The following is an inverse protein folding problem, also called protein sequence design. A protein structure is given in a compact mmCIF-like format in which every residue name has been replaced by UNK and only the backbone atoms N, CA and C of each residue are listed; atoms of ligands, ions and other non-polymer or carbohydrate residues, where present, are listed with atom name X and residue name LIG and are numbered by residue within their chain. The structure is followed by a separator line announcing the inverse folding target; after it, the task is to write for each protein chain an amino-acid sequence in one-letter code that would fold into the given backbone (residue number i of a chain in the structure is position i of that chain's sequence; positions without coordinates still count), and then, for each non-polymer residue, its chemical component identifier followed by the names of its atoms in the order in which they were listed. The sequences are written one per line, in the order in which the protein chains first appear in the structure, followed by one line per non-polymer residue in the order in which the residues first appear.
data_IF_058696959032
#
_entry.id   IF_058696959032
#
_cell.length_a   1.000
_cell.length_b   1.000
_cell.length_c   1.000
_cell.angle_alpha   90.00
_cell.angle_beta   90.00
_cell.angle_gamma   90.00
#
_symmetry.space_group_name_H-M   'P 1'
#
loop_
_entity.id
_entity.type
_entity.pdbx_description
1 polymer ?
#
# COMPACT_ATOMS: atom_id res chain seq x y z
N UNK A 1 -12.20 18.11 -15.47
CA UNK A 1 -11.18 17.26 -15.81
C UNK A 1 -10.52 15.76 -14.38
N UNK A 2 -10.39 14.76 -14.83
CA UNK A 2 -9.52 13.95 -14.34
C UNK A 2 -8.34 14.17 -13.16
N UNK A 3 -8.01 13.78 -11.86
CA UNK A 3 -7.33 13.70 -10.89
C UNK A 3 -6.08 13.69 -11.00
N UNK A 4 -5.07 13.28 -11.29
CA UNK A 4 -3.84 12.50 -11.39
C UNK A 4 -3.23 12.35 -9.77
N UNK A 5 -3.06 11.46 -9.32
CA UNK A 5 -2.06 10.98 -8.31
C UNK A 5 -1.00 10.51 -9.05
N UNK A 6 0.39 10.77 -8.42
CA UNK A 6 1.50 10.45 -8.71
C UNK A 6 1.81 8.89 -7.67
N UNK A 7 2.06 7.69 -8.44
CA UNK A 7 2.33 6.44 -8.12
C UNK A 7 3.51 6.55 -7.60
N UNK A 8 4.04 6.96 -5.82
CA UNK A 8 5.50 6.77 -5.52
C UNK A 8 6.47 4.96 -5.82
N UNK A 9 5.62 4.22 -6.17
CA UNK A 9 6.40 2.66 -5.78
C UNK A 9 6.43 2.53 -7.21
N UNK A 10 6.42 3.49 -8.37
CA UNK A 10 7.00 3.47 -10.01
C UNK A 10 7.52 4.35 -10.34
N UNK A 11 7.23 6.04 -10.01
CA UNK A 11 7.55 6.72 -10.27
C UNK A 11 8.61 7.55 -8.94
N UNK A 12 9.30 8.17 -9.71
CA UNK A 12 10.41 9.20 -8.93
C UNK A 12 11.57 7.90 -7.98
N UNK A 13 11.78 6.46 -8.67
CA UNK A 13 12.61 5.56 -8.52
C UNK A 13 14.24 5.93 -7.97
N UNK A 14 14.33 6.87 -8.86
CA UNK A 14 15.75 7.45 -8.80
C UNK A 14 16.07 7.63 -7.11
N UNK A 15 15.31 8.26 -6.14
CA UNK A 15 15.29 8.79 -5.32
C UNK A 15 14.84 7.76 -4.11
N UNK A 16 15.51 7.71 -2.64
CA UNK A 16 14.87 7.46 -1.46
C UNK A 16 13.59 7.73 -1.59
N UNK A 17 12.25 6.49 -0.94
CA UNK A 17 10.81 6.44 -0.97
C UNK A 17 10.72 7.90 -0.44
N UNK A 18 11.36 8.67 0.89
CA UNK A 18 11.02 9.47 1.74
C UNK A 18 10.99 11.44 0.85
N UNK A 19 11.92 11.03 -0.31
CA UNK A 19 12.03 12.60 -0.83
C UNK A 19 11.18 12.13 -1.91
N UNK A 20 10.90 11.15 -2.92
CA UNK A 20 10.06 11.08 -3.75
C UNK A 20 8.43 11.91 -3.43
N UNK A 21 7.93 12.24 -2.46
CA UNK A 21 7.23 13.30 -2.59
C UNK A 21 7.12 14.32 -2.40
N UNK A 22 8.24 15.40 -2.18
CA UNK A 22 8.52 16.54 -2.79
C UNK A 22 8.90 16.63 -4.31
N UNK A 23 9.27 15.85 -4.82
CA UNK A 23 9.57 15.43 -6.28
C UNK A 23 8.37 15.52 -6.89
N UNK A 24 7.42 14.57 -6.51
CA UNK A 24 5.85 14.45 -6.85
C UNK A 24 5.08 15.97 -7.04
N UNK A 25 5.17 16.74 -5.84
CA UNK A 25 4.62 17.96 -5.36
C UNK A 25 5.14 18.72 -6.32
N UNK A 26 6.49 18.97 -6.17
CA UNK A 26 7.37 19.51 -7.43
C UNK A 26 7.06 19.77 -9.23
N UNK A 27 6.66 18.51 -9.63
CA UNK A 27 5.91 18.42 -10.59
C UNK A 27 4.54 18.60 -10.95
N UNK A 28 3.63 19.55 -9.67
CA UNK A 28 2.21 19.64 -9.81
C UNK A 28 1.27 18.53 -9.48
N UNK A 29 1.76 17.65 -8.71
CA UNK A 29 0.85 16.33 -8.39
C UNK A 29 0.27 17.32 -6.98
N UNK A 30 -1.18 17.19 -7.01
CA UNK A 30 -1.41 17.34 -5.20
C UNK A 30 -2.04 15.86 -4.82
N UNK A 31 -1.83 14.69 -5.39
CA UNK A 31 -2.16 13.41 -4.28
C UNK A 31 -0.65 12.79 -4.81
N UNK A 32 -0.70 11.39 -4.28
CA UNK A 32 0.00 10.50 -4.18
C UNK A 32 -0.68 9.48 -4.13
N UNK A 33 -0.16 7.76 -4.65
CA UNK A 33 -0.41 6.76 -4.06
C UNK A 33 1.18 5.97 -3.66
N UNK A 34 1.41 5.02 -2.94
CA UNK A 34 2.20 3.87 -3.20
C UNK A 34 1.58 2.57 -2.42
N UNK A 35 2.59 1.37 -2.98
CA UNK A 35 1.70 0.06 -2.38
C UNK A 35 1.90 -0.21 -0.85
N UNK A 36 3.56 -0.18 -0.74
CA UNK A 36 3.94 -0.13 0.25
C UNK A 36 4.81 0.38 1.06
N UNK A 37 4.66 0.80 2.51
CA UNK A 37 5.42 2.18 3.10
C UNK A 37 5.68 1.37 4.36
N UNK A 38 5.51 0.36 4.96
CA UNK A 38 5.60 -0.12 6.03
C UNK A 38 7.07 0.01 7.05
N UNK A 39 8.04 -0.33 5.81
CA UNK A 39 9.50 0.03 6.31
C UNK A 39 9.46 1.50 7.28
N UNK A 40 8.62 2.28 6.95
CA UNK A 40 8.71 3.68 7.59
C UNK A 40 7.26 3.90 8.71
N UNK A 41 8.29 4.52 9.68
CA UNK A 41 6.83 5.03 10.57
C UNK A 41 5.88 6.07 9.78
N UNK A 42 4.52 5.44 10.13
CA UNK A 42 3.67 6.14 9.72
C UNK A 42 3.30 7.68 9.59
N UNK A 43 4.18 8.32 10.43
CA UNK A 43 4.24 9.68 11.12
C UNK A 43 5.39 10.67 10.24
N UNK A 44 6.28 9.22 9.41
CA UNK A 44 7.52 10.38 8.92
C UNK A 44 6.67 10.37 7.70
N UNK A 45 5.83 9.49 7.33
CA UNK A 45 5.32 9.45 5.83
C UNK A 45 4.11 10.81 5.99
N UNK A 46 3.27 10.81 7.27
CA UNK A 46 2.76 12.01 7.39
C UNK A 46 3.29 13.81 7.01
N UNK A 47 4.20 13.45 8.23
CA UNK A 47 5.11 14.47 7.55
C UNK A 47 5.41 15.09 6.46
N UNK A 48 6.07 14.35 5.53
CA UNK A 48 6.40 14.58 3.70
C UNK A 48 4.77 14.92 3.24
N UNK A 49 3.90 14.33 3.45
CA UNK A 49 2.48 14.43 2.54
C UNK A 49 2.70 15.61 3.11
N UNK A 50 2.46 16.48 4.55
CA UNK A 50 2.28 17.37 5.26
C UNK A 50 2.88 18.60 4.23
N UNK A 51 4.21 18.35 4.47
CA UNK A 51 5.29 19.77 4.14
C UNK A 51 4.90 19.83 2.72
N UNK A 52 4.82 18.93 1.83
CA UNK A 52 4.19 19.29 0.50
C UNK A 52 2.66 19.41 -0.08
N UNK A 53 1.75 19.59 1.09
CA UNK A 53 0.75 19.61 0.57
C UNK A 53 -0.23 18.23 -0.22
N UNK A 54 0.45 17.44 0.09
CA UNK A 54 -0.40 16.12 -0.55
C UNK A 54 -0.63 15.13 -0.45
N UNK A 55 -2.00 14.69 -0.78
CA UNK A 55 -3.23 13.93 -0.16
C UNK A 55 -2.83 12.22 -0.75
N UNK A 56 -2.61 11.80 0.42
CA UNK A 56 -2.73 10.03 -0.39
C UNK A 56 -3.76 9.47 -0.38
N UNK A 57 -3.75 8.91 -1.84
CA UNK A 57 -5.39 8.69 -2.01
C UNK A 57 -5.80 6.81 -2.29
N UNK A 58 -4.29 6.06 -1.96
CA UNK A 58 -4.19 4.71 -1.71
C UNK A 58 -3.13 3.93 -1.14
N UNK A 59 -3.66 3.29 -0.11
CA UNK A 59 -1.86 2.20 -0.10
C UNK A 59 -2.25 0.75 -0.05
N UNK A 60 -1.65 -0.31 -0.40
CA UNK A 60 -2.31 -1.76 0.08
C UNK A 60 -1.65 -2.35 1.27
N UNK A 61 -3.08 -3.34 1.60
CA UNK A 61 -2.52 -3.38 3.01
C UNK A 61 -1.00 -4.62 3.17
N UNK A 62 -0.23 -5.27 4.01
CA UNK A 62 0.93 -6.08 4.27
C UNK A 62 0.47 -6.91 2.70
N UNK A 63 1.49 -6.94 2.31
CA UNK A 63 1.23 -8.49 1.06
C UNK A 63 1.66 -9.67 1.36
N UNK A 64 2.31 -10.44 3.00
CA UNK A 64 2.99 -11.38 3.25
C UNK A 64 4.54 -11.12 3.00
N UNK A 65 5.23 -12.12 2.93
CA UNK A 65 6.23 -12.27 2.33
C UNK A 65 6.70 -12.57 0.90
N UNK A 66 6.86 -11.59 0.85
CA UNK A 66 6.97 -11.37 -0.95
C UNK A 66 8.23 -11.98 -1.45
N UNK A 67 9.16 -11.85 -0.66
CA UNK A 67 10.34 -12.84 -0.56
C UNK A 67 10.14 -14.33 -1.35
N UNK A 68 9.14 -14.89 -0.42
CA UNK A 68 8.84 -16.27 -0.57
C UNK A 68 7.71 -16.19 -1.27
N UNK A 69 7.06 -15.03 -2.29
CA UNK A 69 6.44 -15.33 -3.26
C UNK A 69 4.85 -14.65 -3.08
N UNK A 70 4.76 -14.13 -1.63
CA UNK A 70 3.00 -13.72 -1.26
C UNK A 70 3.29 -12.79 -2.29
N UNK A 71 1.58 -12.24 -2.33
CA UNK A 71 1.44 -11.13 -3.67
C UNK A 71 -0.61 -10.77 -2.95
N UNK A 72 -0.37 -11.07 -1.74
CA UNK A 72 -1.18 -10.76 -0.89
C UNK A 72 -2.10 -11.93 0.17
N UNK A 73 -2.88 -12.02 0.97
CA UNK A 73 -3.26 -13.28 2.46
C UNK A 73 -5.06 -13.38 2.29
N UNK A 74 -5.63 -12.48 1.53
CA UNK A 74 -7.13 -12.53 1.54
C UNK A 74 -7.93 -14.07 0.81
N UNK A 75 -7.11 -14.75 0.07
CA UNK A 75 -7.70 -15.81 -0.37
C UNK A 75 -7.08 -17.04 0.14
N UNK A 76 -5.75 -16.36 0.78
CA UNK A 76 -4.98 -17.76 1.28
C UNK A 76 -5.59 -18.83 2.68
N UNK A 77 -6.03 -20.24 2.22
CA UNK A 77 -6.57 -20.65 3.50
C UNK A 77 -5.63 -21.44 4.62
N UNK A 78 -6.23 -21.17 5.73
CA UNK A 78 -5.02 -21.23 7.27
C UNK A 78 -4.11 -19.52 7.61
N UNK A 79 -4.27 -18.65 6.81
CA UNK A 79 -3.33 -17.66 6.79
C UNK A 79 -4.89 -16.70 7.28
N UNK A 80 -5.68 -16.60 8.23
CA UNK A 80 -6.41 -15.62 8.30
C UNK A 80 -6.26 -14.40 9.46
N UNK A 81 -5.51 -15.05 10.54
CA UNK A 81 -4.76 -14.26 11.72
C UNK A 81 -3.69 -13.31 10.58
N UNK A 82 -2.83 -13.78 9.77
CA UNK A 82 -1.92 -13.15 9.55
C UNK A 82 -2.35 -12.01 8.64
N UNK A 83 -3.71 -12.33 7.58
CA UNK A 83 -4.34 -11.55 6.95
C UNK A 83 -5.67 -10.35 7.99
N UNK A 84 -6.01 -10.87 9.34
CA UNK A 84 -6.42 -9.81 9.79
C UNK A 84 -5.58 -8.91 10.74
N UNK A 85 -4.57 -9.30 10.89
CA UNK A 85 -2.58 -8.31 11.44
C UNK A 85 -2.67 -8.00 10.20
N UNK A 86 -2.51 -7.99 9.30
CA UNK A 86 -2.33 -7.22 8.14
C UNK A 86 -3.36 -5.93 8.07
N UNK A 87 -4.67 -6.00 7.98
CA UNK A 87 -5.96 -4.98 7.68
C UNK A 87 -5.84 -4.11 9.04
N UNK A 88 -5.33 -4.49 10.26
CA UNK A 88 -5.66 -3.79 11.30
C UNK A 88 -3.99 -2.78 11.06
N UNK A 89 -2.80 -3.43 10.59
CA UNK A 89 -1.92 -2.79 10.02
C UNK A 89 -1.92 -1.30 9.15
N UNK A 90 -2.82 -1.68 7.93
CA UNK A 90 -2.78 -0.88 6.83
C UNK A 90 -3.72 0.41 7.48
N UNK A 91 -5.07 -0.27 8.36
CA UNK A 91 -5.81 1.00 9.08
C UNK A 91 -5.18 1.99 9.97
N UNK A 92 -4.11 1.33 10.88
CA UNK A 92 -3.61 2.42 11.75
C UNK A 92 -2.89 3.40 10.61
N UNK A 93 -1.73 2.40 9.00
CA UNK A 93 -1.32 3.58 8.59
C UNK A 93 -2.61 4.54 8.28
N UNK A 94 -3.76 4.04 7.19
CA UNK A 94 -4.36 4.62 6.69
C UNK A 94 -5.52 6.14 7.64
N UNK A 95 -5.42 5.44 8.69
CA UNK A 95 -5.63 6.79 9.79
C UNK A 95 -4.76 7.95 10.34
N UNK A 96 -3.57 7.69 9.91
CA UNK A 96 -2.15 8.42 10.67
C UNK A 96 -2.44 9.51 9.12
N UNK A 97 -2.35 8.66 7.77
CA UNK A 97 -2.18 9.32 6.77
C UNK A 97 -3.54 10.26 6.16
N UNK A 98 -4.24 9.95 6.67
CA UNK A 98 -5.60 10.47 6.50
C UNK A 98 -6.28 10.06 4.66
N UNK A 99 -5.81 8.75 4.30
CA UNK A 99 -5.72 8.18 3.21
C UNK A 99 -6.92 6.93 3.41
N UNK A 100 -7.96 7.42 2.47
CA UNK A 100 -9.31 7.03 2.15
C UNK A 100 -9.88 5.68 2.05
N UNK A 101 -8.70 5.01 1.62
CA UNK A 101 -8.75 3.76 0.59
C UNK A 101 -7.60 2.92 0.68
N UNK A 102 -8.10 1.50 1.13
CA UNK A 102 -6.80 0.63 1.31
C UNK A 102 -7.15 -0.70 0.61
N UNK A 103 -6.18 -1.06 -0.56
CA UNK A 103 -6.54 -2.09 -1.58
C UNK A 103 -5.54 -3.41 -1.02
N UNK A 104 -6.98 -4.12 -0.59
CA UNK A 104 -6.43 -5.93 -0.26
C UNK A 104 -6.17 -6.57 -1.31
N UNK A 105 -4.93 -6.75 -1.82
CA UNK A 105 -4.39 -7.75 -2.12
C UNK A 105 -4.95 -9.43 -1.97
N UNK A 106 -5.61 -9.76 -3.09
CA UNK A 106 -5.89 -10.84 -2.88
C UNK A 106 -5.14 -12.38 -2.49
N UNK A 107 -3.94 -12.52 -3.01
CA UNK A 107 -2.96 -13.60 -2.84
C UNK A 107 -3.36 -14.14 -3.96
N UNK A 108 -2.32 -15.08 -4.43
CA UNK A 108 -2.04 -16.39 -5.42
C UNK A 108 -2.03 -17.60 -4.88
N UNK A 109 -3.19 -18.01 -5.01
CA UNK A 109 -3.68 -19.91 -4.41
C UNK A 109 -2.87 -21.05 -4.79
N UNK A 110 -2.91 -21.28 -3.70
CA UNK A 110 -1.65 -22.55 -3.91
C UNK A 110 -2.20 -23.91 -5.45
N UNK A 111 -0.66 -24.30 -6.39
CA UNK A 111 -1.17 -24.99 -7.16
C UNK A 111 -2.16 -26.42 -6.54
N UNK A 112 -1.72 -27.05 -5.51
CA UNK A 112 -2.48 -27.89 -4.93
C UNK A 112 -4.06 -27.32 -4.67
N UNK A 113 -4.24 -26.20 -4.39
CA UNK A 113 -5.35 -25.22 -4.11
C UNK A 113 -7.01 -26.10 -5.09
N UNK A 114 -7.97 -26.70 -3.90
CA UNK A 114 -8.74 -27.90 -4.33
C UNK A 114 -9.77 -26.74 -4.94
N UNK A 115 -10.92 -27.19 -6.20
CA UNK A 115 -12.23 -26.57 -6.18
C UNK A 115 -12.99 -25.88 -5.61
N UNK A 116 -13.36 -25.86 -4.05
CA UNK A 116 -13.71 -25.10 -3.04
C UNK A 116 -13.30 -23.78 -2.93
N UNK A 117 -11.95 -24.10 -2.61
CA UNK A 117 -10.44 -22.70 -2.61
C UNK A 117 -10.61 -21.70 -3.67
N UNK A 118 -10.85 -22.75 -5.08
CA UNK A 118 -11.05 -21.55 -6.14
C UNK A 118 -11.69 -20.93 -6.73
N UNK A 119 -13.20 -21.76 -6.67
CA UNK A 119 -14.69 -20.91 -6.14
C UNK A 119 -15.23 -19.73 -5.50
N UNK A 120 -14.39 -19.43 -4.52
CA UNK A 120 -14.40 -18.41 -3.48
C UNK A 120 -13.49 -17.19 -3.29
#
# INVERSE_FOLDING_TARGET
MPRFAANLSFLYTEAPFLDRFAAAAHDGFAAVEFGFGYDFAAKEIAARLNAHGLVQVLINAPPGDMGKGDRGLASLPGREHEFAASVVTALRYAQTLACPRVHIMAGVLPAEADGEQRAR
#
